data_IF_614481192808
#
_entry.id   IF_614481192808
#
_cell.length_a   1.000
_cell.length_b   1.000
_cell.length_c   1.000
_cell.angle_alpha   90.00
_cell.angle_beta   90.00
_cell.angle_gamma   90.00
#
_symmetry.space_group_name_H-M   'P 1'
#
loop_
_entity.id
_entity.type
_entity.pdbx_description
1 polymer ?
#
# COMPACT_ATOMS: atom_id res chain seq x y z
N UNK A 1 7.79 12.23 -16.71
CA UNK A 1 6.27 12.47 -15.76
C UNK A 1 5.10 12.62 -16.29
N UNK A 2 4.76 13.27 -17.68
CA UNK A 2 3.13 13.24 -18.22
C UNK A 2 2.25 11.86 -18.26
N UNK A 3 3.34 10.90 -18.94
CA UNK A 3 2.76 9.15 -18.94
C UNK A 3 2.59 8.79 -17.88
N UNK A 4 3.26 8.95 -16.62
CA UNK A 4 2.86 8.30 -15.22
C UNK A 4 1.80 9.19 -14.46
N UNK A 5 1.56 10.84 -14.73
CA UNK A 5 0.42 11.20 -14.76
C UNK A 5 -0.93 10.54 -15.40
N UNK A 6 -0.70 10.42 -16.45
CA UNK A 6 -1.87 9.62 -17.45
C UNK A 6 -2.46 8.35 -16.31
N UNK A 7 -1.29 7.24 -15.95
CA UNK A 7 -1.64 6.39 -15.49
C UNK A 7 -1.90 6.31 -14.57
N UNK A 8 -1.74 6.87 -13.37
CA UNK A 8 -2.04 7.34 -12.03
C UNK A 8 -3.35 8.20 -11.90
N UNK A 9 -3.44 9.03 -12.54
CA UNK A 9 -5.02 9.59 -12.83
C UNK A 9 -6.15 8.65 -13.39
N UNK A 10 -6.06 7.99 -14.39
CA UNK A 10 -6.54 6.82 -14.66
C UNK A 10 -6.85 6.00 -13.85
N UNK A 11 -5.94 5.38 -12.99
CA UNK A 11 -5.94 4.29 -12.04
C UNK A 11 -7.02 4.69 -10.76
N UNK A 12 -6.68 6.54 -9.85
CA UNK A 12 -7.37 6.83 -9.20
C UNK A 12 -9.05 7.24 -9.53
N UNK A 13 -9.02 7.21 -10.91
CA UNK A 13 -10.82 7.25 -11.30
C UNK A 13 -11.15 5.76 -11.33
N UNK A 14 -10.32 4.48 -11.81
CA UNK A 14 -11.22 3.46 -11.93
C UNK A 14 -11.25 3.05 -10.04
N UNK A 15 -10.30 3.36 -8.92
CA UNK A 15 -10.42 3.26 -7.88
C UNK A 15 -11.92 4.39 -7.23
N UNK A 16 -12.42 5.51 -7.68
CA UNK A 16 -13.12 6.35 -7.26
C UNK A 16 -12.53 6.82 -5.95
N UNK A 17 -11.40 7.01 -5.97
CA UNK A 17 -10.39 7.58 -5.44
C UNK A 17 -9.65 8.53 -5.18
N UNK A 18 -9.22 9.47 -4.43
CA UNK A 18 -8.31 10.82 -4.44
C UNK A 18 -6.75 10.39 -4.22
N UNK A 19 -5.88 11.30 -4.72
CA UNK A 19 -4.42 10.79 -3.70
C UNK A 19 -4.32 11.11 -2.50
N UNK A 20 -4.13 10.06 -1.64
CA UNK A 20 -3.54 10.18 -0.11
C UNK A 20 -2.82 11.60 0.13
N UNK A 21 -2.49 11.41 1.18
CA UNK A 21 -1.92 12.79 2.13
C UNK A 21 -1.02 12.30 2.73
N UNK A 22 -0.89 12.38 4.16
CA UNK A 22 -0.36 11.85 5.17
C UNK A 22 0.21 10.36 5.22
N UNK A 23 1.62 10.52 5.48
CA UNK A 23 1.98 8.58 5.30
C UNK A 23 2.37 7.87 4.26
N UNK A 24 1.05 8.31 3.26
CA UNK A 24 0.83 7.78 1.89
C UNK A 24 1.82 8.31 0.80
N UNK A 25 2.27 7.83 -0.14
CA UNK A 25 3.02 7.89 -1.19
C UNK A 25 1.78 9.10 -2.00
N UNK A 26 1.97 9.88 -2.79
CA UNK A 26 1.43 10.80 -3.62
C UNK A 26 1.88 10.90 -5.10
N UNK A 27 1.27 10.98 -5.81
CA UNK A 27 2.15 11.87 -7.40
C UNK A 27 2.43 13.09 -7.06
N UNK A 28 3.06 13.63 -6.62
CA UNK A 28 3.59 14.66 -6.36
C UNK A 28 4.87 15.11 -7.01
N UNK A 29 5.34 15.88 -7.99
CA UNK A 29 6.13 16.21 -8.31
C UNK A 29 7.34 16.43 -7.44
N UNK A 30 7.65 17.18 -6.29
CA UNK A 30 8.57 17.00 -5.87
C UNK A 30 8.42 16.57 -4.39
N UNK A 31 7.48 15.29 -4.53
CA UNK A 31 7.74 14.07 -3.47
C UNK A 31 8.77 12.78 -4.53
N UNK A 32 7.87 12.62 -5.67
CA UNK A 32 8.83 11.47 -6.68
C UNK A 32 9.86 12.15 -6.79
N UNK A 33 10.42 13.40 -6.89
CA UNK A 33 11.98 13.36 -7.61
C UNK A 33 13.00 12.96 -6.60
N UNK A 34 12.37 12.52 -5.14
CA UNK A 34 13.20 12.00 -4.47
C UNK A 34 13.52 10.81 -4.24
N UNK A 35 12.71 10.20 -5.38
CA UNK A 35 12.85 8.26 -5.20
C UNK A 35 13.70 8.19 -6.81
N UNK A 36 13.67 7.07 -6.85
CA UNK A 36 13.52 6.40 -8.14
C UNK A 36 12.53 5.45 -8.23
N UNK A 37 12.38 5.73 -9.63
CA UNK A 37 11.15 4.70 -9.73
C UNK A 37 11.01 3.72 -11.05
N UNK A 38 10.56 2.86 -10.69
CA UNK A 38 10.39 1.56 -11.48
C UNK A 38 8.63 1.46 -11.96
N UNK A 39 9.62 1.37 -13.51
CA UNK A 39 8.30 1.06 -14.64
C UNK A 39 8.11 0.05 -15.66
N UNK A 40 7.43 -0.85 -15.47
CA UNK A 40 6.93 -1.71 -16.55
C UNK A 40 6.32 -1.27 -17.78
N UNK A 41 6.97 -1.10 -18.83
CA UNK A 41 6.62 -1.33 -20.33
C UNK A 41 5.71 -2.53 -21.09
N UNK A 42 4.94 -2.02 -21.82
CA UNK A 42 4.22 -2.93 -22.83
C UNK A 42 5.63 -3.31 -23.92
N UNK A 43 4.92 -3.98 -24.48
CA UNK A 43 6.07 -4.38 -25.95
C UNK A 43 5.74 -3.06 -27.20
N UNK A 44 4.41 -2.09 -26.82
CA UNK A 44 3.82 -0.94 -27.66
C UNK A 44 4.56 0.22 -26.69
N UNK A 45 5.69 0.04 -25.70
CA UNK A 45 6.78 0.79 -25.18
C UNK A 45 5.81 2.06 -23.82
N UNK A 46 4.25 1.59 -23.82
CA UNK A 46 3.54 2.42 -23.26
C UNK A 46 3.49 1.48 -21.75
N UNK A 47 3.27 2.34 -20.59
CA UNK A 47 3.60 2.57 -19.36
C UNK A 47 2.16 1.35 -18.85
N UNK A 48 2.57 0.30 -18.54
CA UNK A 48 1.74 -0.78 -17.42
C UNK A 48 1.50 -1.07 -16.50
N UNK A 49 2.66 -0.81 -15.41
CA UNK A 49 2.56 -0.13 -14.19
C UNK A 49 3.78 0.34 -13.99
N UNK A 50 3.93 1.31 -12.94
CA UNK A 50 5.18 2.02 -11.87
C UNK A 50 4.58 1.80 -10.73
N UNK A 51 6.18 1.97 -9.55
CA UNK A 51 6.32 2.25 -8.35
C UNK A 51 7.36 3.05 -8.05
N UNK A 52 7.17 4.12 -6.89
CA UNK A 52 8.24 4.78 -6.34
C UNK A 52 9.21 3.55 -5.47
N UNK A 53 10.65 3.73 -5.21
CA UNK A 53 11.37 2.90 -4.59
C UNK A 53 12.16 3.62 -3.34
N UNK A 54 11.65 3.32 -2.57
CA UNK A 54 12.37 3.47 -1.14
C UNK A 54 13.44 2.50 -0.62
N UNK A 55 14.59 3.46 -1.22
CA UNK A 55 16.32 2.26 -0.95
C UNK A 55 16.49 2.63 0.72
N UNK A 56 16.72 1.46 1.31
CA UNK A 56 17.21 1.51 2.93
C UNK A 56 18.51 2.12 3.06
N UNK A 57 19.58 1.93 3.68
CA UNK A 57 20.56 2.34 4.56
C UNK A 57 21.29 1.30 4.39
N UNK A 58 22.97 1.40 4.10
CA UNK A 58 23.33 -0.05 3.97
C UNK A 58 22.78 -1.70 3.00
N UNK A 59 22.24 -1.02 1.74
CA UNK A 59 21.37 -2.25 1.53
C UNK A 59 20.41 -3.04 2.39
N UNK A 60 19.77 -2.59 3.34
CA UNK A 60 19.29 -3.63 4.24
C UNK A 60 17.87 -3.74 3.56
N UNK A 61 17.28 -2.99 3.22
CA UNK A 61 16.08 -3.01 2.73
C UNK A 61 15.55 -2.06 1.38
N UNK A 62 14.90 -2.82 0.80
CA UNK A 62 14.48 -2.36 -0.44
C UNK A 62 12.77 -2.40 -0.77
N UNK A 63 12.16 -1.43 -0.23
CA UNK A 63 10.44 -0.98 -0.38
C UNK A 63 10.04 -0.29 -1.20
N UNK A 64 8.68 -0.02 -1.26
CA UNK A 64 7.70 0.83 -2.28
C UNK A 64 6.46 1.37 -1.44
N UNK A 65 5.95 1.90 -2.42
CA UNK A 65 4.88 3.03 -2.01
C UNK A 65 3.61 3.54 -3.02
N UNK A 66 3.60 3.94 -3.80
CA UNK A 66 3.08 4.14 -4.51
C UNK A 66 3.15 2.86 -6.02
N UNK A 67 1.83 1.88 -5.74
CA UNK A 67 1.75 1.28 -6.67
C UNK A 67 0.06 1.47 -7.39
N UNK A 68 0.68 1.43 -8.67
CA UNK A 68 -0.15 2.23 -10.09
C UNK A 68 -0.20 1.43 -10.87
N UNK A 69 -1.01 0.01 -11.40
CA UNK A 69 -0.99 -0.10 -12.54
C UNK A 69 -2.15 0.33 -13.60
N UNK A 70 -1.65 0.50 -14.49
CA UNK A 70 -2.49 1.53 -15.86
C UNK A 70 -4.32 0.27 -15.82
N UNK A 71 -5.09 0.76 -15.57
CA UNK A 71 -6.61 0.40 -15.92
C UNK A 71 -6.80 -0.25 -17.15
N UNK A 72 -7.43 -1.49 -17.51
CA UNK A 72 -7.34 -2.12 -18.75
C UNK A 72 -5.81 -2.55 -19.48
N UNK A 73 -4.47 -2.08 -18.63
CA UNK A 73 -3.54 -3.06 -18.89
C UNK A 73 -3.61 -4.77 -18.44
N UNK A 74 -2.93 -5.14 -18.36
CA UNK A 74 -2.35 -6.84 -17.72
C UNK A 74 -2.35 -6.66 -16.92
N UNK A 75 -3.53 -7.73 -16.09
CA UNK A 75 -3.85 -7.96 -14.96
C UNK A 75 -2.86 -8.29 -13.71
N UNK A 76 -1.48 -9.05 -14.37
CA UNK A 76 -0.44 -9.46 -13.93
C UNK A 76 0.68 -8.64 -14.19
N UNK A 77 0.55 -7.17 -14.02
CA UNK A 77 1.31 -5.98 -14.32
C UNK A 77 2.06 -5.28 -13.63
N UNK A 78 1.31 -5.32 -11.39
CA UNK A 78 1.95 -5.28 -10.98
C UNK A 78 3.21 -6.95 -10.45
N UNK A 79 2.31 -7.41 -10.24
CA UNK A 79 2.79 -9.44 -10.26
C UNK A 79 4.29 -9.32 -10.70
N UNK A 80 4.58 -8.93 -12.09
CA UNK A 80 5.64 -8.85 -12.91
C UNK A 80 6.36 -7.65 -12.41
N UNK A 81 6.10 -6.76 -12.14
CA UNK A 81 6.73 -5.54 -11.75
C UNK A 81 7.34 -5.72 -10.34
N UNK A 82 6.93 -6.23 -9.51
CA UNK A 82 7.69 -6.27 -7.78
C UNK A 82 8.18 -7.69 -8.01
N UNK A 83 8.09 -8.93 -8.92
CA UNK A 83 8.93 -10.08 -8.99
C UNK A 83 10.28 -9.29 -9.65
N UNK A 84 10.60 -8.61 -10.26
CA UNK A 84 11.75 -7.91 -11.67
C UNK A 84 12.25 -7.30 -10.48
N UNK A 85 11.82 -6.49 -9.51
CA UNK A 85 12.24 -5.71 -8.45
C UNK A 85 13.10 -6.90 -7.55
N UNK A 86 12.25 -7.50 -7.23
CA UNK A 86 12.48 -8.62 -5.90
C UNK A 86 13.85 -8.89 -6.66
N UNK A 87 13.75 -9.86 -7.99
CA UNK A 87 15.58 -10.26 -8.55
C UNK A 87 16.27 -8.80 -8.88
N UNK A 88 16.32 -7.94 -9.27
CA UNK A 88 16.57 -6.83 -8.80
C UNK A 88 17.60 -6.40 -7.83
N UNK A 89 16.69 -5.96 -6.89
CA UNK A 89 16.70 -5.58 -5.58
C UNK A 89 17.95 -6.88 -4.73
N UNK A 90 17.54 -8.29 -5.08
CA UNK A 90 18.67 -9.66 -4.52
C UNK A 90 20.29 -8.80 -5.58
N UNK A 91 20.03 -8.66 -7.03
CA UNK A 91 21.24 -8.87 -7.84
C UNK A 91 21.87 -7.40 -7.29
N UNK A 92 21.44 -6.40 -6.36
CA UNK A 92 21.91 -5.20 -6.02
C UNK A 92 22.54 -5.59 -4.17
N UNK A 93 22.42 -6.72 -4.03
CA UNK A 93 22.78 -7.04 -2.69
C UNK A 93 21.69 -6.20 -1.45
N UNK A 94 20.59 -6.24 -1.73
CA UNK A 94 19.78 -5.89 -0.71
C UNK A 94 18.94 -7.02 0.15
N UNK A 95 19.05 -6.93 1.20
CA UNK A 95 18.93 -7.95 1.95
C UNK A 95 17.42 -8.72 2.62
N UNK A 96 16.59 -7.37 1.93
CA UNK A 96 15.19 -7.44 2.26
C UNK A 96 14.49 -6.79 1.23
N UNK A 97 13.37 -7.14 0.98
CA UNK A 97 12.30 -6.71 0.17
C UNK A 97 11.05 -7.09 1.12
N UNK A 98 10.64 -5.74 1.32
CA UNK A 98 9.65 -5.44 1.64
C UNK A 98 8.33 -4.67 1.07
N UNK A 99 7.32 -5.69 1.33
CA UNK A 99 6.16 -5.39 0.70
C UNK A 99 5.12 -4.47 1.82
N UNK A 100 5.72 -3.84 2.60
CA UNK A 100 5.22 -3.46 3.35
C UNK A 100 3.72 -3.87 4.46
N UNK A 101 3.19 -3.08 4.94
CA UNK A 101 1.82 -3.77 6.34
C UNK A 101 1.30 -4.26 5.37
N UNK A 102 0.01 -5.05 5.98
CA UNK A 102 -1.24 -6.01 5.64
C UNK A 102 -2.05 -5.45 6.85
N UNK A 103 -2.71 -4.20 6.87
CA UNK A 103 -3.37 -4.07 8.02
C UNK A 103 -4.24 -4.85 8.99
N UNK A 104 -4.79 -4.79 10.18
CA UNK A 104 -5.81 -6.15 10.93
C UNK A 104 -5.74 -7.43 10.04
N UNK A 105 -5.13 -7.72 9.45
CA UNK A 105 -4.60 -8.89 8.49
C UNK A 105 -4.15 -9.73 9.99
N UNK A 106 -4.35 -11.29 10.58
CA UNK A 106 -4.13 -11.98 10.91
C UNK A 106 -4.67 -11.65 12.75
N UNK A 107 -5.43 -10.79 12.89
CA UNK A 107 -6.11 -10.38 14.03
C UNK A 107 -7.22 -11.96 14.26
N UNK A 108 -7.15 -12.60 15.09
CA UNK A 108 -7.46 -13.52 15.30
C UNK A 108 -9.03 -13.47 16.14
N UNK A 109 -9.99 -14.04 15.10
CA UNK A 109 -11.60 -13.44 16.08
C UNK A 109 -11.76 -14.68 16.79
N UNK A 110 -11.35 -14.80 18.32
CA UNK A 110 -11.25 -15.61 19.00
C UNK A 110 -12.23 -15.33 19.55
N UNK A 111 -13.20 -16.25 20.71
CA UNK A 111 -14.21 -15.83 21.23
C UNK A 111 -14.35 -15.15 22.77
N UNK A 112 -13.17 -15.55 23.09
CA UNK A 112 -12.47 -14.29 24.26
C UNK A 112 -11.64 -13.12 23.72
N UNK A 113 -11.56 -12.97 22.26
CA UNK A 113 -10.75 -11.85 22.33
C UNK A 113 -11.33 -10.46 23.32
N UNK A 114 -10.08 -9.69 23.21
CA UNK A 114 -10.51 -8.36 24.11
C UNK A 114 -11.68 -7.54 22.56
N UNK A 115 -12.59 -7.03 22.88
CA UNK A 115 -13.45 -6.37 22.29
C UNK A 115 -12.86 -5.78 20.77
N UNK A 116 -12.06 -4.93 21.68
CA UNK A 116 -11.14 -4.47 19.81
C UNK A 116 -10.79 -5.47 18.66
N UNK A 117 -10.52 -6.45 18.92
CA UNK A 117 -9.69 -7.74 18.53
C UNK A 117 -11.14 -8.10 17.11
N UNK A 118 -12.20 -8.66 18.39
CA UNK A 118 -13.28 -8.53 17.14
C UNK A 118 -13.83 -6.86 16.30
N UNK A 119 -13.60 -5.68 16.89
CA UNK A 119 -13.85 -5.11 15.89
C UNK A 119 -12.91 -4.70 14.28
N UNK A 120 -11.57 -5.11 15.27
CA UNK A 120 -10.68 -5.13 14.05
C UNK A 120 -11.18 -6.13 12.98
N UNK A 121 -11.30 -7.28 13.72
CA UNK A 121 -12.16 -8.36 12.80
C UNK A 121 -13.04 -8.02 12.00
N UNK A 122 -13.78 -7.55 12.40
CA UNK A 122 -15.09 -7.20 11.74
C UNK A 122 -15.07 -6.01 10.32
N UNK A 123 -13.91 -4.93 11.17
CA UNK A 123 -13.20 -4.02 10.23
C UNK A 123 -12.71 -4.95 8.64
N UNK A 124 -11.74 -5.84 9.26
CA UNK A 124 -10.81 -6.32 7.99
C UNK A 124 -12.20 -7.32 7.02
N UNK A 125 -12.98 -8.09 7.80
CA UNK A 125 -13.67 -9.05 6.88
C UNK A 125 -14.68 -7.92 6.18
N UNK A 126 -15.30 -6.80 6.92
CA UNK A 126 -16.65 -6.05 6.16
C UNK A 126 -16.46 -4.48 6.01
N UNK A 127 -14.86 -3.94 6.46
CA UNK A 127 -14.55 -2.99 5.46
C UNK A 127 -14.02 -2.70 4.30
N UNK A 128 -14.66 -3.32 3.38
CA UNK A 128 -13.99 -3.34 2.17
C UNK A 128 -14.54 -2.21 1.16
N UNK A 129 -15.30 -1.39 1.61
CA UNK A 129 -16.15 0.09 1.27
C UNK A 129 -14.65 1.16 1.88
N UNK A 130 -14.06 1.07 2.59
CA UNK A 130 -12.80 1.84 3.03
C UNK A 130 -11.73 1.29 2.32
N UNK A 131 -11.10 0.31 2.34
CA UNK A 131 -10.15 -0.46 2.32
C UNK A 131 -10.00 -2.38 1.71
N UNK A 132 -9.84 -2.38 0.40
CA UNK A 132 -9.65 -3.97 0.28
C UNK A 132 -8.92 -5.30 1.27
N UNK A 133 -8.64 -5.03 2.42
CA UNK A 133 -7.57 -5.47 3.33
C UNK A 133 -7.13 -7.01 2.89
N UNK A 134 -8.63 -7.45 2.70
CA UNK A 134 -8.22 -9.15 2.34
C UNK A 134 -7.44 -9.13 0.85
N UNK A 135 -7.72 -8.14 0.17
CA UNK A 135 -7.30 -8.13 -1.46
C UNK A 135 -5.67 -7.98 -1.40
N UNK A 136 -5.67 -7.06 -0.41
CA UNK A 136 -3.99 -6.61 -0.15
C UNK A 136 -3.03 -7.67 0.42
N UNK A 137 -3.45 -8.11 1.15
CA UNK A 137 -3.13 -9.44 2.15
C UNK A 137 -3.05 -10.71 1.16
N UNK A 138 -4.18 -10.85 0.48
CA UNK A 138 -3.66 -12.49 -0.25
C UNK A 138 -3.18 -11.87 -1.83
N UNK A 139 -2.90 -10.39 -2.11
CA UNK A 139 -2.22 -9.72 -3.18
C UNK A 139 -0.44 -10.45 -2.88
N UNK A 140 -0.20 -10.07 -1.65
CA UNK A 140 1.08 -10.20 -0.87
C UNK A 140 1.61 -11.26 -0.75
N UNK A 141 0.49 -12.33 -0.23
CA UNK A 141 0.68 -13.54 -0.10
C UNK A 141 0.95 -14.50 -1.54
N UNK A 142 1.40 -13.92 -2.47
CA UNK A 142 1.59 -14.88 -3.55
C UNK A 142 2.77 -14.74 -3.81
N UNK A 143 3.86 -13.87 -3.06
CA UNK A 143 5.08 -13.65 -3.14
C UNK A 143 5.86 -14.40 -1.65
N UNK A 144 5.13 -15.34 -1.51
CA UNK A 144 5.70 -16.21 -0.20
C UNK A 144 6.53 -15.11 0.92
N UNK A 145 5.72 -14.26 1.80
CA UNK A 145 6.72 -13.20 2.47
C UNK A 145 6.91 -13.59 3.75
N UNK A 146 7.74 -13.12 4.18
CA UNK A 146 8.24 -13.83 6.10
C UNK A 146 7.10 -12.52 6.65
N UNK A 147 5.80 -12.84 6.97
CA UNK A 147 5.14 -12.59 8.08
C UNK A 147 6.01 -11.84 9.53
N UNK A 148 5.82 -10.95 9.67
CA UNK A 148 6.22 -10.30 11.19
C UNK A 148 5.02 -9.29 11.50
N UNK A 149 4.41 -9.45 12.71
CA UNK A 149 3.55 -8.72 13.30
C UNK A 149 4.01 -7.36 13.96
N UNK A 150 3.04 -6.16 13.53
CA UNK A 150 3.15 -4.81 13.78
C UNK A 150 2.27 -4.75 14.98
N UNK A 151 2.34 -3.92 15.94
CA UNK A 151 1.59 -3.97 17.27
C UNK A 151 1.25 -2.36 17.20
N UNK A 152 -0.14 -2.10 17.49
CA UNK A 152 -0.59 -0.60 17.89
C UNK A 152 -0.25 -0.20 19.39
N UNK A 153 0.38 0.61 19.73
CA UNK A 153 0.34 0.64 21.13
C UNK A 153 -0.43 1.69 21.24
N UNK A 154 -1.36 1.77 22.62
CA UNK A 154 -2.04 3.26 22.66
C UNK A 154 -2.15 3.16 24.25
N UNK A 155 -2.80 4.43 25.19
CA UNK A 155 -2.92 4.08 26.50
C UNK A 155 -4.11 3.43 26.80
N UNK A 156 -4.82 2.67 26.02
CA UNK A 156 -5.94 1.91 26.38
C UNK A 156 -7.24 2.42 26.30
N UNK A 157 -8.63 1.35 26.53
CA UNK A 157 -10.02 1.84 27.07
C UNK A 157 -10.41 2.55 25.58
N UNK A 158 -10.98 3.81 25.49
CA UNK A 158 -11.92 3.97 24.12
C UNK A 158 -10.53 5.17 23.49
N UNK A 159 -9.24 5.11 23.69
CA UNK A 159 -8.53 5.90 22.82
C UNK A 159 -7.69 5.08 21.65
N UNK A 160 -7.47 4.11 21.37
CA UNK A 160 -7.42 2.98 20.22
C UNK A 160 -8.36 3.41 19.18
N UNK A 161 -9.95 3.23 19.31
CA UNK A 161 -10.46 4.09 18.13
C UNK A 161 -10.45 5.19 18.02
N UNK A 162 -10.30 6.09 18.58
CA UNK A 162 -10.24 7.64 18.46
C UNK A 162 -9.03 7.71 17.79
N UNK A 163 -7.94 7.09 18.38
CA UNK A 163 -6.64 7.45 17.28
C UNK A 163 -6.62 6.81 15.89
N UNK A 164 -7.30 5.82 15.92
CA UNK A 164 -7.45 4.91 14.50
C UNK A 164 -8.31 6.01 13.77
N UNK A 165 -9.10 6.60 14.21
CA UNK A 165 -10.26 7.86 13.01
C UNK A 165 -9.48 8.85 12.90
N UNK A 166 -8.83 9.37 14.16
CA UNK A 166 -8.19 10.92 14.00
C UNK A 166 -6.66 10.42 12.74
N UNK A 167 -6.29 8.89 13.00
CA UNK A 167 -4.75 8.57 11.61
C UNK A 167 -5.56 8.90 10.22
N UNK A 168 -6.63 8.00 10.03
CA UNK A 168 -7.48 8.21 8.88
C UNK A 168 -7.97 9.38 8.95
N UNK A 169 -8.62 9.96 9.51
CA UNK A 169 -8.33 11.55 8.99
C UNK A 169 -7.42 12.34 8.77
N UNK A 170 -6.11 12.53 9.44
CA UNK A 170 -4.99 12.40 9.06
C UNK A 170 -4.23 12.04 7.07
N UNK A 171 -4.52 11.13 6.83
CA UNK A 171 -4.45 10.04 5.69
C UNK A 171 -5.54 10.48 4.39
N UNK A 172 -6.71 10.75 4.98
CA UNK A 172 -7.45 11.37 3.74
C UNK A 172 -7.35 12.75 3.49
N UNK A 173 -6.74 13.05 4.83
CA UNK A 173 -6.68 14.64 4.50
C UNK A 173 -7.45 16.03 4.82
N UNK A 174 -8.33 15.14 6.21
CA UNK A 174 -9.07 15.82 7.18
C UNK A 174 -10.56 15.98 6.30
N UNK A 175 -11.50 16.44 7.38
CA UNK A 175 -12.82 15.91 7.59
C UNK A 175 -13.53 16.43 6.12
N UNK A 176 -13.43 17.72 5.67
CA UNK A 176 -14.15 18.05 4.57
C UNK A 176 -13.59 16.98 3.32
N UNK A 177 -12.65 16.14 3.45
CA UNK A 177 -12.26 15.46 2.38
C UNK A 177 -13.35 14.28 2.74
N UNK A 178 -13.97 13.71 3.40
CA UNK A 178 -14.42 12.32 3.93
C UNK A 178 -16.37 12.79 3.40
N UNK A 179 -16.68 14.20 3.27
CA UNK A 179 -18.04 14.38 3.00
C UNK A 179 -18.15 14.76 1.54
N UNK A 180 -17.12 14.55 0.75
CA UNK A 180 -17.77 14.22 -0.60
C UNK A 180 -17.71 12.63 -1.09
#
# INVERSE_FOLDING_TARGET
>A
MAELRGVSSAWLKSKQGEEKGFSLGALKEGYIANFDMAVLRSNKGEIAAFTNLFKGANLHELSFDLMRPRPGGPGFAMDALLAELMLWGSAQDYRWFSLGAAPFSGIENRQLAPLWNRIGGFVYEHGEHFYNFEGLRAFKEKFDPKWSPIYLATPGGLAAPKILNEVNMLISGGFRRLMK
#
